data_IF_433716529353
#
_entry.id   IF_433716529353
#
_cell.length_a   1.000
_cell.length_b   1.000
_cell.length_c   1.000
_cell.angle_alpha   90.00
_cell.angle_beta   90.00
_cell.angle_gamma   90.00
#
_symmetry.space_group_name_H-M   'P 1'
#
loop_
_entity.id
_entity.type
_entity.pdbx_description
1 polymer ?
#
# COMPACT_ATOMS: atom_id res chain seq x y z
N UNK A 1 -8.66 -26.21 -16.85
CA UNK A 1 -8.18 -25.30 -16.33
C UNK A 1 -6.74 -25.06 -16.84
N UNK A 2 -6.14 -26.58 -16.57
CA UNK A 2 -4.41 -26.54 -16.55
C UNK A 2 -4.00 -26.38 -18.21
N UNK A 3 -5.37 -26.71 -19.44
CA UNK A 3 -5.21 -25.81 -20.33
C UNK A 3 -4.95 -24.72 -21.21
N UNK A 4 -5.95 -23.77 -19.97
CA UNK A 4 -6.12 -22.45 -20.06
C UNK A 4 -4.89 -21.45 -19.58
N UNK A 5 -4.21 -22.23 -18.20
CA UNK A 5 -2.57 -21.56 -17.60
C UNK A 5 -1.47 -22.28 -18.44
N UNK A 6 -1.18 -22.92 -19.25
CA UNK A 6 -0.49 -23.41 -20.44
C UNK A 6 -0.70 -22.75 -21.67
N UNK A 7 -1.87 -21.92 -22.14
CA UNK A 7 -2.01 -21.51 -23.29
C UNK A 7 -1.41 -19.74 -22.55
N UNK A 8 -2.04 -19.63 -21.31
CA UNK A 8 -1.63 -17.96 -21.06
C UNK A 8 -0.06 -18.04 -20.99
N UNK A 9 0.76 -18.80 -20.92
CA UNK A 9 2.26 -19.08 -20.42
C UNK A 9 2.44 -19.07 -22.18
N UNK A 10 2.21 -19.10 -23.08
CA UNK A 10 2.64 -19.18 -24.22
C UNK A 10 1.95 -18.10 -25.18
N UNK A 11 1.16 -17.44 -24.91
CA UNK A 11 0.60 -15.74 -25.20
C UNK A 11 1.26 -14.57 -24.12
N UNK A 12 2.33 -15.01 -23.30
CA UNK A 12 2.38 -13.35 -22.95
C UNK A 12 4.25 -13.52 -23.56
N UNK A 13 4.51 -14.30 -24.18
CA UNK A 13 5.75 -14.17 -24.61
C UNK A 13 5.74 -13.47 -26.50
N UNK A 14 4.44 -13.30 -26.72
CA UNK A 14 3.43 -12.56 -28.21
C UNK A 14 3.47 -10.69 -27.76
N UNK A 15 4.01 -10.35 -28.28
CA UNK A 15 3.80 -8.79 -28.21
C UNK A 15 2.61 -8.13 -28.85
N UNK A 16 1.77 -8.71 -29.74
CA UNK A 16 1.35 -8.22 -30.18
C UNK A 16 0.14 -7.72 -29.49
N UNK A 17 -0.82 -6.44 -29.56
CA UNK A 17 -2.06 -5.39 -28.76
C UNK A 17 -2.96 -6.89 -28.97
N UNK A 18 -3.04 -7.42 -29.98
CA UNK A 18 -4.28 -8.30 -29.80
C UNK A 18 -3.75 -9.15 -28.65
N UNK A 19 -3.11 -10.23 -28.41
CA UNK A 19 -2.64 -10.98 -27.65
C UNK A 19 -2.41 -10.38 -25.90
N UNK A 20 -2.10 -9.20 -25.97
CA UNK A 20 -2.45 -8.25 -24.59
C UNK A 20 -4.17 -8.17 -23.99
N UNK A 21 -4.97 -7.57 -24.89
CA UNK A 21 -6.47 -7.90 -24.74
C UNK A 21 -6.90 -9.45 -24.21
N UNK A 22 -6.58 -10.43 -25.15
CA UNK A 22 -6.86 -11.78 -24.64
C UNK A 22 -6.40 -12.16 -23.74
N UNK A 23 -5.00 -11.99 -23.11
CA UNK A 23 -4.62 -12.25 -21.97
C UNK A 23 -4.96 -11.30 -20.56
N UNK A 24 -5.08 -10.00 -20.86
CA UNK A 24 -6.08 -9.51 -19.61
C UNK A 24 -7.78 -10.05 -19.30
N UNK A 25 -8.15 -10.08 -20.53
CA UNK A 25 -9.78 -11.15 -20.45
C UNK A 25 -9.43 -12.07 -20.13
N UNK A 26 -8.38 -13.07 -20.22
CA UNK A 26 -8.70 -14.06 -19.54
C UNK A 26 -7.64 -14.40 -18.29
N UNK A 27 -7.29 -13.32 -18.41
CA UNK A 27 -6.48 -13.34 -16.67
C UNK A 27 -7.46 -12.64 -15.56
N UNK A 28 -9.15 -11.57 -15.85
CA UNK A 28 -10.12 -10.98 -15.51
C UNK A 28 -10.82 -12.69 -15.43
N UNK A 29 -11.21 -13.57 -16.52
CA UNK A 29 -11.96 -15.06 -16.38
C UNK A 29 -11.57 -15.54 -15.38
N UNK A 30 -10.03 -15.56 -15.07
CA UNK A 30 -9.64 -16.74 -14.19
C UNK A 30 -9.57 -16.10 -12.77
N UNK A 31 -9.52 -14.64 -12.70
CA UNK A 31 -9.70 -14.03 -11.20
C UNK A 31 -11.24 -14.19 -11.03
N UNK A 32 -12.28 -14.02 -11.90
CA UNK A 32 -13.91 -14.17 -11.31
C UNK A 32 -13.95 -15.50 -11.24
N UNK A 33 -13.21 -16.08 -11.24
CA UNK A 33 -13.93 -17.68 -10.86
C UNK A 33 -13.70 -18.60 -9.51
N UNK A 34 -12.15 -17.86 -9.24
CA UNK A 34 -11.97 -18.10 -7.81
C UNK A 34 -10.81 -17.68 -7.13
N UNK A 35 -10.72 -16.25 -6.93
CA UNK A 35 -9.99 -15.06 -6.65
C UNK A 35 -8.72 -15.80 -5.36
N UNK A 36 -8.98 -16.20 -4.40
CA UNK A 36 -8.31 -16.55 -3.79
C UNK A 36 -6.89 -17.56 -3.95
N UNK A 37 -7.79 -18.58 -4.38
CA UNK A 37 -6.94 -19.56 -4.53
C UNK A 37 -5.90 -19.89 -6.35
N UNK A 38 -7.01 -18.95 -7.45
CA UNK A 38 -6.00 -19.15 -8.22
C UNK A 38 -5.09 -17.77 -8.79
N UNK A 39 -5.70 -16.71 -7.94
CA UNK A 39 -4.51 -15.64 -8.39
C UNK A 39 -3.09 -15.74 -7.82
N UNK A 40 -3.05 -16.31 -6.92
CA UNK A 40 -1.28 -16.81 -6.31
C UNK A 40 -0.79 -17.87 -7.18
N UNK A 41 -1.57 -18.72 -7.48
CA UNK A 41 -1.42 -19.91 -8.36
C UNK A 41 -0.45 -19.20 -9.90
N UNK A 42 -1.91 -18.39 -10.57
CA UNK A 42 -1.39 -17.55 -11.65
C UNK A 42 0.07 -16.94 -11.48
N UNK A 43 0.41 -15.59 -10.35
CA UNK A 43 1.14 -14.90 -10.06
C UNK A 43 2.51 -15.52 -9.56
N UNK A 44 2.60 -17.14 -9.05
CA UNK A 44 3.53 -17.56 -9.19
C UNK A 44 4.33 -18.12 -10.34
N UNK A 45 2.80 -18.93 -11.05
CA UNK A 45 3.89 -19.25 -12.39
C UNK A 45 4.49 -18.19 -13.58
N UNK A 46 3.96 -17.20 -12.88
CA UNK A 46 4.75 -16.19 -13.90
C UNK A 46 5.86 -15.71 -13.41
N UNK A 47 6.77 -16.60 -12.02
CA UNK A 47 7.83 -15.77 -11.65
C UNK A 47 9.13 -16.10 -12.34
N UNK A 48 10.03 -15.25 -12.55
CA UNK A 48 11.31 -15.73 -13.22
C UNK A 48 12.72 -15.81 -12.22
N UNK A 49 13.11 -16.51 -11.78
CA UNK A 49 13.92 -16.74 -10.73
C UNK A 49 15.05 -15.70 -10.85
N UNK A 50 15.50 -15.17 -11.99
CA UNK A 50 16.50 -13.70 -11.88
C UNK A 50 15.92 -12.68 -11.96
N UNK A 51 14.62 -12.54 -11.20
CA UNK A 51 14.24 -11.16 -11.14
C UNK A 51 12.93 -11.66 -9.87
N UNK A 52 13.26 -10.05 -9.38
CA UNK A 52 12.07 -10.03 -7.58
C UNK A 52 10.63 -9.50 -8.45
N UNK A 53 10.26 -8.95 -9.49
CA UNK A 53 8.92 -8.82 -10.34
C UNK A 53 9.65 -8.88 -11.79
N UNK A 54 8.59 -10.17 -12.11
CA UNK A 54 8.57 -10.45 -13.76
C UNK A 54 7.89 -9.81 -14.46
N UNK A 55 8.19 -9.20 -15.87
CA UNK A 55 6.83 -8.48 -16.80
C UNK A 55 5.20 -9.22 -16.20
N UNK A 56 5.20 -10.10 -16.29
CA UNK A 56 4.29 -11.64 -16.24
C UNK A 56 3.12 -11.05 -14.86
N UNK A 57 4.43 -10.93 -13.69
CA UNK A 57 3.67 -10.85 -12.15
C UNK A 57 3.38 -9.42 -12.26
N UNK A 58 3.94 -8.16 -12.86
CA UNK A 58 3.15 -7.13 -13.21
C UNK A 58 2.28 -7.29 -13.63
N UNK A 59 1.90 -7.29 -14.55
CA UNK A 59 0.85 -7.74 -15.81
C UNK A 59 -0.23 -7.98 -14.90
N UNK A 60 0.04 -9.33 -14.26
CA UNK A 60 -1.51 -9.66 -12.99
C UNK A 60 -1.78 -8.48 -12.09
N UNK A 61 -0.65 -7.99 -11.34
CA UNK A 61 -0.65 -7.27 -10.64
C UNK A 61 -1.57 -5.85 -10.75
N UNK A 62 -1.52 -5.40 -11.90
CA UNK A 62 -2.08 -4.21 -12.86
C UNK A 62 -3.59 -4.73 -13.28
N UNK A 63 -4.02 -5.96 -13.63
CA UNK A 63 -5.07 -6.62 -13.88
C UNK A 63 -5.76 -6.24 -12.85
N UNK A 64 -5.47 -6.86 -11.68
CA UNK A 64 -6.02 -6.83 -10.21
C UNK A 64 -6.49 -5.56 -9.87
N UNK A 65 -5.33 -4.73 -9.75
CA UNK A 65 -6.15 -3.12 -9.35
C UNK A 65 -7.01 -2.80 -9.90
N UNK A 66 -7.30 -3.16 -11.09
CA UNK A 66 -8.57 -2.57 -12.14
C UNK A 66 -9.55 -3.34 -11.64
N UNK A 67 -9.48 -4.90 -11.05
CA UNK A 67 -10.64 -5.93 -11.33
C UNK A 67 -11.53 -5.85 -9.41
N UNK A 68 -12.67 -5.79 -10.19
CA UNK A 68 -13.76 -5.65 -8.68
C UNK A 68 -13.24 -6.97 -7.70
N UNK A 69 -12.66 -8.22 -8.47
CA UNK A 69 -12.60 -9.01 -7.41
C UNK A 69 -10.73 -8.97 -7.13
N UNK A 70 -10.50 -8.93 -5.61
CA UNK A 70 -9.78 -8.93 -4.85
C UNK A 70 -8.78 -10.06 -4.69
N UNK A 71 -8.05 -10.20 -4.20
CA UNK A 71 -7.19 -11.56 -4.25
C UNK A 71 -6.85 -11.59 -2.09
N UNK A 72 -6.52 -12.59 -2.08
CA UNK A 72 -6.83 -12.61 -0.73
C UNK A 72 -5.82 -11.72 -0.06
N UNK A 73 -6.18 -11.49 1.87
CA UNK A 73 -5.35 -10.49 2.05
C UNK A 73 -3.89 -11.21 1.99
N UNK A 74 -3.44 -12.44 2.94
CA UNK A 74 -2.06 -13.35 2.98
C UNK A 74 -0.95 -13.05 1.82
N UNK A 75 -1.90 -13.27 0.64
CA UNK A 75 -1.31 -13.46 -0.80
C UNK A 75 -0.57 -11.56 -0.65
N UNK A 76 -1.61 -10.75 -0.81
CA UNK A 76 -1.06 -9.44 -0.58
C UNK A 76 -0.12 -8.64 0.08
N UNK A 77 0.03 -9.46 1.64
CA UNK A 77 1.03 -9.42 2.36
C UNK A 77 2.11 -9.66 2.38
N UNK A 78 2.09 -11.44 1.95
CA UNK A 78 3.27 -12.04 1.34
C UNK A 78 3.97 -10.75 0.23
N UNK A 79 3.64 -10.28 -0.56
CA UNK A 79 4.05 -9.99 -1.57
C UNK A 79 4.55 -8.01 -0.86
N UNK A 80 3.55 -7.59 -0.83
CA UNK A 80 4.26 -6.21 -0.10
C UNK A 80 5.10 -6.37 1.19
N UNK A 81 5.89 -7.63 1.95
CA UNK A 81 7.11 -7.87 2.66
C UNK A 81 8.35 -8.02 1.30
N UNK A 82 7.70 -9.42 0.44
CA UNK A 82 8.60 -9.31 -0.40
C UNK A 82 9.31 -8.28 -1.30
N UNK A 83 8.38 -7.07 -1.52
CA UNK A 83 8.63 -6.37 -2.14
C UNK A 83 9.42 -4.81 -1.30
N UNK A 84 8.74 -4.71 -0.28
CA UNK A 84 9.49 -4.06 0.71
C UNK A 84 10.98 -3.97 0.55
N UNK A 85 11.79 -5.40 0.64
CA UNK A 85 13.19 -5.71 0.77
C UNK A 85 13.94 -5.12 -0.55
N UNK A 86 13.21 -5.18 -1.62
CA UNK A 86 13.86 -4.64 -3.35
C UNK A 86 13.05 -3.82 -3.70
N UNK A 87 12.88 -2.67 -3.45
CA UNK A 87 12.41 -1.22 -3.97
C UNK A 87 13.14 -0.67 -5.40
N UNK A 88 13.82 -0.72 -5.35
CA UNK A 88 15.07 -0.28 -7.03
C UNK A 88 14.36 -1.20 -7.29
N UNK A 89 14.03 -2.38 -7.84
CA UNK A 89 13.79 -3.52 -8.60
C UNK A 89 12.34 -3.78 -8.75
N UNK A 90 11.64 -3.74 -7.67
CA UNK A 90 9.75 -3.66 -7.59
C UNK A 90 9.02 -2.66 -6.93
N UNK A 91 9.30 -1.57 -7.72
CA UNK A 91 8.67 -0.43 -6.50
C UNK A 91 7.09 -0.16 -6.94
N UNK A 92 6.87 -0.28 -8.61
CA UNK A 92 5.60 -0.79 -9.59
C UNK A 92 4.84 -1.51 -8.54
N UNK A 93 5.35 -2.90 -8.72
CA UNK A 93 4.51 -3.83 -8.03
C UNK A 93 4.52 -3.91 -6.57
N UNK A 94 4.94 -3.20 -6.23
CA UNK A 94 4.72 -2.93 -4.51
C UNK A 94 3.67 -1.69 -4.22
N UNK A 95 3.66 -0.58 -5.12
CA UNK A 95 2.51 0.45 -5.19
C UNK A 95 1.23 -0.57 -5.50
N UNK A 96 1.26 -1.18 -6.38
CA UNK A 96 0.21 -2.30 -6.74
C UNK A 96 -0.39 -2.49 -5.53
N UNK A 97 0.44 -3.25 -4.72
CA UNK A 97 -0.14 -4.42 -3.80
C UNK A 97 -0.50 -3.43 -2.79
N UNK A 98 -0.05 -2.31 -2.54
CA UNK A 98 -0.85 -1.24 -1.73
C UNK A 98 -1.90 -0.66 -1.73
N UNK A 99 -1.83 -0.34 -3.45
CA UNK A 99 -3.43 0.31 -3.74
C UNK A 99 -4.60 -0.97 -3.98
N UNK A 100 -3.88 -2.02 -4.14
CA UNK A 100 -5.35 -2.95 -4.12
C UNK A 100 -5.24 -3.48 -2.47
N UNK A 101 -4.03 -3.27 -1.82
CA UNK A 101 -4.44 -4.08 0.04
C UNK A 101 -5.48 -2.76 0.67
N UNK A 102 -5.22 -1.16 0.12
CA UNK A 102 -6.08 -0.16 0.18
C UNK A 102 -7.83 -0.07 -0.13
N UNK A 103 -7.97 -0.73 -1.27
CA UNK A 103 -8.93 -1.05 -2.29
C UNK A 103 -9.78 -2.18 -1.37
N UNK A 104 -8.96 -3.44 -0.69
CA UNK A 104 -9.65 -4.49 0.14
C UNK A 104 -10.16 -3.96 1.77
N UNK A 105 -9.39 -3.00 1.96
CA UNK A 105 -9.84 -2.50 3.15
C UNK A 105 -10.84 -1.49 2.91
N UNK A 106 -10.90 -0.96 2.10
CA UNK A 106 -12.15 -0.24 1.76
C UNK A 106 -13.44 -0.70 1.66
N UNK A 107 -13.57 -1.70 0.58
CA UNK A 107 -14.40 -2.63 0.41
C UNK A 107 -14.81 -3.18 1.69
N UNK A 108 -13.97 -3.58 2.80
CA UNK A 108 -14.17 -4.43 3.42
C UNK A 108 -15.01 -3.42 4.78
N UNK A 109 -14.46 -2.10 5.09
CA UNK A 109 -15.09 -1.18 5.64
C UNK A 109 -16.65 -0.70 5.11
N UNK A 110 -17.08 -1.02 3.93
CA UNK A 110 -18.02 -0.45 3.31
C UNK A 110 -19.12 -1.61 3.64
N UNK A 111 -18.72 -2.78 3.59
CA UNK A 111 -19.25 -3.99 3.73
C UNK A 111 -20.07 -4.20 5.40
N UNK A 112 -18.52 -3.91 5.83
CA UNK A 112 -19.24 -4.05 7.29
C UNK A 112 -20.35 -2.70 8.00
N UNK A 113 -20.73 -1.76 7.32
CA UNK A 113 -20.96 0.10 7.46
C UNK A 113 -22.68 -0.80 6.59
N UNK A 114 -22.37 -1.33 5.53
CA UNK A 114 -23.89 -1.75 5.04
C UNK A 114 -24.45 -3.09 5.92
N UNK A 115 -23.80 -3.88 6.17
CA UNK A 115 -24.47 -5.23 6.30
C UNK A 115 -24.75 -5.11 8.37
N UNK A 116 -24.11 -4.18 9.29
CA UNK A 116 -24.29 -3.96 9.97
C UNK A 116 -23.23 -4.71 11.20
N UNK A 117 -22.72 -5.86 10.18
CA UNK A 117 -22.34 -7.30 11.12
C UNK A 117 -20.48 -6.77 11.19
N UNK A 118 -20.21 -7.44 12.31
CA UNK A 118 -18.54 -6.66 12.73
C UNK A 118 -17.38 -7.60 11.60
N UNK A 119 -16.82 -6.87 11.45
CA UNK A 119 -15.91 -6.66 10.13
C UNK A 119 -15.24 -8.62 10.58
N UNK A 120 -15.41 -9.32 10.01
CA UNK A 120 -14.45 -10.44 9.92
C UNK A 120 -13.05 -10.26 9.34
N UNK A 121 -12.53 -10.66 10.35
CA UNK A 121 -10.83 -9.76 10.28
C UNK A 121 -10.20 -10.27 9.78
N UNK A 122 -9.96 -9.57 8.18
CA UNK A 122 -8.82 -9.71 7.12
C UNK A 122 -7.64 -9.84 7.31
N UNK A 123 -7.06 -9.20 8.77
CA UNK A 123 -5.72 -9.60 8.86
C UNK A 123 -5.86 -9.63 10.29
N UNK A 124 -5.19 -10.19 10.91
CA UNK A 124 -4.90 -10.40 12.51
C UNK A 124 -3.88 -8.69 12.72
N UNK A 125 -4.48 -8.33 14.29
CA UNK A 125 -3.25 -7.60 14.98
C UNK A 125 -1.75 -7.45 14.64
N UNK A 126 -1.12 -8.62 14.11
CA UNK A 126 0.45 -8.77 14.06
C UNK A 126 0.82 -8.94 12.94
N UNK A 127 -0.14 -9.02 12.20
CA UNK A 127 -0.09 -8.87 10.46
C UNK A 127 -0.15 -7.52 10.62
N UNK A 128 -0.93 -6.35 10.70
CA UNK A 128 -1.41 -5.24 10.92
C UNK A 128 -0.50 -4.08 11.64
N UNK A 129 0.54 -4.96 12.92
CA UNK A 129 1.60 -4.67 13.07
C UNK A 129 2.93 -4.50 12.40
N UNK A 130 2.90 -5.47 11.68
CA UNK A 130 4.06 -6.13 10.51
C UNK A 130 3.75 -5.26 9.68
N UNK A 131 2.67 -4.66 9.16
CA UNK A 131 2.82 -3.82 7.89
C UNK A 131 3.11 -2.23 8.21
N UNK A 132 2.67 -1.64 9.57
CA UNK A 132 2.29 -0.74 10.17
C UNK A 132 4.35 -0.39 10.32
N UNK A 133 4.91 -1.58 11.00
CA UNK A 133 6.24 -1.41 10.91
C UNK A 133 7.06 -1.43 9.77
N UNK A 134 6.79 -2.21 8.84
CA UNK A 134 7.73 -1.99 7.14
C UNK A 134 7.16 -0.82 6.63
N UNK A 135 5.84 -0.16 6.72
CA UNK A 135 5.64 1.29 6.64
C UNK A 135 6.59 2.31 6.99
N UNK A 136 6.55 2.29 8.25
CA UNK A 136 7.61 3.35 8.97
C UNK A 136 9.06 3.62 8.73
N UNK A 137 9.20 2.48 8.15
CA UNK A 137 10.96 2.24 7.95
C UNK A 137 11.16 2.33 6.59
N UNK A 138 10.10 2.31 5.67
CA UNK A 138 10.11 2.98 4.34
C UNK A 138 10.09 4.44 4.40
N UNK A 139 8.81 4.84 5.30
CA UNK A 139 9.09 6.40 4.96
C UNK A 139 10.00 7.01 5.78
N UNK A 140 10.84 6.61 6.32
CA UNK A 140 12.25 7.18 7.45
C UNK A 140 13.19 6.71 5.90
N UNK A 141 13.67 5.94 5.37
CA UNK A 141 14.29 5.57 4.06
C UNK A 141 13.96 6.38 3.13
N UNK A 142 12.90 6.89 2.56
CA UNK A 142 12.48 7.40 1.65
C UNK A 142 12.13 9.23 1.68
N UNK A 143 12.10 9.53 3.27
CA UNK A 143 12.49 10.91 3.64
C UNK A 143 14.04 11.35 3.64
N UNK A 144 14.87 10.67 3.74
CA UNK A 144 16.19 10.85 3.61
C UNK A 144 16.30 11.07 2.01
N UNK A 145 16.19 9.52 1.00
CA UNK A 145 16.33 10.01 -0.18
C UNK A 145 15.68 11.04 -1.12
N UNK A 146 14.47 11.78 -0.01
CA UNK A 146 13.24 12.53 -0.67
C UNK A 146 14.24 14.33 -0.57
N UNK A 147 15.09 14.16 0.52
CA UNK A 147 16.09 15.32 0.82
C UNK A 147 17.09 14.98 -0.32
N UNK A 148 17.79 14.48 -0.69
CA UNK A 148 19.10 13.92 -1.42
C UNK A 148 17.75 14.37 -2.90
N UNK A 149 16.94 14.03 -3.35
CA UNK A 149 16.16 14.09 -4.94
C UNK A 149 16.03 15.67 -5.09
N UNK A 150 15.92 16.31 -3.88
CA UNK A 150 15.88 18.10 -3.98
C UNK A 150 17.17 18.42 -4.42
N UNK A 151 18.27 18.27 -3.96
CA UNK A 151 19.13 18.70 -4.29
C UNK A 151 19.92 18.03 -6.04
N UNK A 152 19.06 17.36 -6.48
CA UNK A 152 19.82 16.66 -7.43
C UNK A 152 19.44 17.18 -9.02
N UNK A 153 20.16 17.45 -10.06
CA UNK A 153 19.27 18.68 -11.46
C UNK A 153 17.81 17.70 -11.92
N UNK A 154 17.32 18.47 -12.39
CA UNK A 154 16.22 17.65 -12.84
C UNK A 154 16.50 17.24 -14.77
N UNK A 155 17.03 16.10 -14.88
CA UNK A 155 16.72 15.02 -15.96
C UNK A 155 15.87 14.35 -15.79
N UNK A 156 15.64 13.13 -17.09
CA UNK A 156 14.93 12.26 -17.14
C UNK A 156 14.88 11.20 -15.99
N UNK A 157 15.62 10.81 -15.74
CA UNK A 157 16.21 9.94 -14.62
C UNK A 157 15.86 10.24 -13.41
N UNK A 158 16.35 11.50 -12.80
CA UNK A 158 15.72 12.24 -11.58
C UNK A 158 14.46 12.29 -11.39
N UNK A 159 13.64 12.76 -12.47
CA UNK A 159 11.83 12.65 -12.56
C UNK A 159 11.38 11.84 -12.29
N UNK A 160 11.93 10.23 -13.14
CA UNK A 160 11.20 9.13 -12.90
C UNK A 160 11.44 8.44 -11.42
N UNK A 161 12.88 8.71 -11.05
CA UNK A 161 13.08 8.74 -9.50
C UNK A 161 11.92 9.28 -8.56
N UNK A 162 11.69 10.44 -9.02
CA UNK A 162 11.17 11.53 -7.59
C UNK A 162 9.61 10.96 -7.81
N UNK A 163 8.93 10.40 -9.28
CA UNK A 163 7.53 9.89 -9.17
C UNK A 163 7.82 8.60 -8.72
N UNK A 164 8.87 7.94 -8.70
CA UNK A 164 8.40 6.58 -8.10
C UNK A 164 8.54 6.56 -6.35
N UNK A 165 9.16 7.19 -5.84
CA UNK A 165 9.39 7.84 -4.42
C UNK A 165 8.01 8.40 -4.05
N UNK A 166 7.38 9.61 -4.85
CA UNK A 166 6.15 10.08 -4.37
C UNK A 166 4.89 8.99 -4.77
N UNK A 167 4.88 8.04 -5.26
CA UNK A 167 3.91 7.29 -5.65
C UNK A 167 3.99 6.23 -4.17
N UNK A 168 5.28 5.63 -3.92
CA UNK A 168 5.13 5.14 -2.38
C UNK A 168 4.77 5.70 -1.15
N UNK A 169 5.76 7.12 -1.08
CA UNK A 169 5.07 7.69 0.32
C UNK A 169 3.68 7.58 0.11
N UNK A 170 2.95 8.16 -0.83
CA UNK A 170 1.76 8.41 -0.80
C UNK A 170 0.82 7.11 -0.39
N UNK A 171 1.57 5.93 -1.14
CA UNK A 171 1.02 4.52 -0.91
C UNK A 171 0.69 4.48 0.33
N UNK A 172 1.85 4.58 1.12
CA UNK A 172 2.08 3.84 2.54
C UNK A 172 1.17 4.91 3.79
N UNK A 173 1.27 5.97 3.53
CA UNK A 173 0.41 7.03 3.98
C UNK A 173 -1.04 6.97 3.78
N UNK A 174 -1.50 6.32 2.69
CA UNK A 174 -3.17 6.18 2.54
C UNK A 174 -3.53 5.01 2.70
N UNK A 175 -2.25 3.70 2.96
CA UNK A 175 -2.22 2.32 3.75
C UNK A 175 -2.79 2.65 5.03
N UNK A 176 -1.89 3.27 5.75
CA UNK A 176 -1.42 3.64 7.18
C UNK A 176 -3.24 4.28 7.63
N UNK A 177 -3.05 5.00 7.17
CA UNK A 177 -4.39 5.70 7.24
C UNK A 177 -5.90 4.99 7.16
N UNK A 178 -5.46 4.27 6.03
CA UNK A 178 -7.23 2.86 5.67
C UNK A 178 -6.73 1.57 7.18
N UNK A 179 -6.00 1.26 7.58
CA UNK A 179 -5.83 0.33 8.79
C UNK A 179 -5.90 1.08 10.15
N UNK A 180 -5.74 1.78 10.29
CA UNK A 180 -6.45 3.18 11.33
C UNK A 180 -7.83 2.88 11.27
N UNK A 181 -8.60 3.34 10.05
CA UNK A 181 -10.51 3.22 9.60
C UNK A 181 -10.63 2.09 9.97
N UNK A 182 -9.83 0.74 9.40
CA UNK A 182 -10.14 -0.54 9.67
C UNK A 182 -10.96 -0.84 11.03
N UNK A 183 -10.00 -0.37 12.17
CA UNK A 183 -10.09 -0.48 13.27
C UNK A 183 -10.55 0.09 14.34
N UNK A 184 -11.46 1.24 13.86
CA UNK A 184 -11.68 2.45 14.20
C UNK A 184 -13.74 1.69 14.29
N UNK A 185 -14.17 0.52 14.81
CA UNK A 185 -15.66 0.82 15.54
C UNK A 185 -15.83 2.00 15.79
N UNK A 186 -16.94 2.14 15.24
CA UNK A 186 -17.57 4.02 15.71
C UNK A 186 -18.47 3.81 17.02
N UNK A 187 -18.09 2.81 18.11
CA UNK A 187 -18.80 2.51 19.22
C UNK A 187 -18.58 3.79 20.42
N UNK A 188 -18.93 4.42 20.60
CA UNK A 188 -19.17 5.71 21.38
C UNK A 188 -18.57 5.17 22.67
N UNK A 189 -18.87 3.76 23.34
CA UNK A 189 -19.06 3.21 24.60
C UNK A 189 -17.44 2.60 24.88
N UNK A 190 -17.02 2.51 23.63
CA UNK A 190 -15.27 1.58 23.77
C UNK A 190 -14.31 2.55 24.59
N UNK A 191 -13.91 2.37 25.87
CA UNK A 191 -12.77 3.82 26.23
C UNK A 191 -11.70 3.91 25.92
N UNK A 192 -11.12 2.25 24.45
CA UNK A 192 -9.86 2.34 24.09
C UNK A 192 -10.66 2.31 22.85
N UNK A 193 -10.14 2.96 21.75
CA UNK A 193 -10.49 2.97 20.10
C UNK A 193 -9.65 1.07 19.88
N UNK A 194 -10.34 0.50 19.22
CA UNK A 194 -9.82 -0.42 18.52
C UNK A 194 -8.12 -0.40 17.81
N UNK A 195 -8.25 1.06 17.07
CA UNK A 195 -7.09 1.22 16.46
C UNK A 195 -5.84 1.59 17.38
N UNK A 196 -5.94 2.04 18.67
CA UNK A 196 -4.76 3.15 19.60
C UNK A 196 -3.67 2.03 19.75
N UNK A 197 -3.42 0.67 19.35
CA UNK A 197 -2.70 0.31 19.07
C UNK A 197 -1.55 0.27 17.57
N UNK A 198 -2.28 0.60 16.62
CA UNK A 198 -1.66 1.36 15.41
C UNK A 198 -1.22 3.05 15.73
N UNK A 199 -2.18 3.33 16.09
CA UNK A 199 -1.57 4.88 16.30
C UNK A 199 -0.31 5.07 17.48
N UNK A 200 -0.23 4.45 18.25
CA UNK A 200 0.64 4.02 19.63
C UNK A 200 2.10 3.17 18.52
N UNK A 201 1.60 2.38 17.99
CA UNK A 201 2.87 1.46 17.01
C UNK A 201 3.35 2.89 16.48
N UNK A 202 3.05 3.66 15.74
CA UNK A 202 3.53 4.90 14.69
C UNK A 202 4.51 5.42 15.66
N UNK A 203 3.77 5.86 16.54
CA UNK A 203 4.74 6.72 17.53
C UNK A 203 5.52 6.39 18.03
N UNK A 204 5.37 5.04 18.53
CA UNK A 204 6.76 4.66 18.91
C UNK A 204 8.18 3.92 18.30
N UNK A 205 7.56 4.01 16.84
CA UNK A 205 8.51 3.99 16.06
C UNK A 205 8.93 5.32 15.49
N UNK A 206 9.03 6.21 15.67
CA UNK A 206 9.20 7.53 15.40
C UNK A 206 8.69 7.90 14.17
N UNK A 207 7.24 8.16 13.56
CA UNK A 207 6.60 8.03 12.84
C UNK A 207 6.20 9.28 12.76
N UNK A 208 5.79 10.19 13.76
CA UNK A 208 5.32 11.73 14.02
C UNK A 208 6.41 12.38 13.00
N UNK A 209 7.50 12.51 13.76
CA UNK A 209 8.23 13.76 12.74
C UNK A 209 8.46 13.35 11.30
N UNK A 210 8.63 12.26 11.14
CA UNK A 210 8.33 12.22 9.56
C UNK A 210 7.34 12.53 8.61
N UNK A 211 6.17 12.28 9.21
CA UNK A 211 4.61 12.27 8.36
C UNK A 211 4.25 13.65 8.80
N UNK A 212 5.27 14.73 10.22
CA UNK A 212 4.49 16.19 9.99
C UNK A 212 5.41 16.91 8.98
N UNK A 213 6.57 16.44 8.82
CA UNK A 213 7.54 16.84 7.70
C UNK A 213 7.18 17.06 6.29
N UNK A 214 5.77 15.59 6.26
CA UNK A 214 5.35 15.68 4.97
C UNK A 214 4.10 16.74 4.44
N UNK A 215 3.78 17.18 5.76
CA UNK A 215 2.57 18.31 5.58
C UNK A 215 2.94 19.83 5.47
N UNK A 216 4.87 19.68 5.15
CA UNK A 216 5.17 20.77 4.43
C UNK A 216 4.78 20.77 2.84
N UNK A 217 4.14 21.71 2.38
CA UNK A 217 4.45 21.98 0.64
C UNK A 217 5.80 21.64 0.03
N UNK A 218 5.53 20.99 -0.86
CA UNK A 218 6.65 20.18 -1.49
C UNK A 218 6.03 20.39 -3.07
N UNK A 219 6.93 21.12 -4.00
CA UNK A 219 6.95 21.28 -5.35
C UNK A 219 6.44 19.66 -6.28
N UNK A 220 7.99 19.58 -5.72
CA UNK A 220 8.76 17.87 -6.02
C UNK A 220 7.82 16.99 -5.91
N UNK A 221 7.35 16.68 -4.82
CA UNK A 221 6.45 15.53 -4.16
C UNK A 221 4.50 16.37 -4.47
N UNK A 222 3.90 16.66 -5.19
CA UNK A 222 2.52 16.88 -5.52
C UNK A 222 1.78 16.47 -4.56
N UNK A 223 0.74 16.16 -3.87
CA UNK A 223 -0.72 15.42 -3.19
C UNK A 223 0.29 14.98 -1.59
N UNK A 224 1.23 14.58 -1.58
CA UNK A 224 1.87 14.55 -0.30
C UNK A 224 1.52 14.61 1.05
N UNK A 225 1.43 16.09 1.02
CA UNK A 225 0.86 17.22 1.72
C UNK A 225 -0.68 16.85 2.66
N UNK A 226 -1.53 17.19 1.64
CA UNK A 226 -3.02 16.68 1.72
C UNK A 226 -3.12 15.08 2.01
N UNK A 227 -2.15 13.92 1.78
CA UNK A 227 -2.62 12.65 2.27
C UNK A 227 -2.18 12.65 3.38
N UNK A 228 -0.67 13.25 3.82
CA UNK A 228 -0.35 12.92 5.35
C UNK A 228 -1.29 14.12 6.41
N UNK A 229 -2.26 15.37 5.94
CA UNK A 229 -2.54 15.95 6.91
C UNK A 229 -4.18 14.70 7.27
N UNK A 230 -4.40 14.34 6.38
CA UNK A 230 -5.48 13.35 7.09
C UNK A 230 -4.90 11.77 8.00
N UNK A 231 -3.64 11.71 7.55
CA UNK A 231 -3.22 10.61 8.13
C UNK A 231 -3.08 11.14 9.75
N UNK A 232 -2.28 12.51 10.23
CA UNK A 232 -2.57 12.66 10.95
C UNK A 232 -3.66 13.04 11.52
N UNK A 233 -4.99 13.11 11.18
CA UNK A 233 -6.51 13.30 11.65
C UNK A 233 -6.44 12.29 12.29
N UNK A 234 -6.09 11.44 11.57
CA UNK A 234 -6.55 9.70 12.22
C UNK A 234 -5.68 9.35 13.48
N UNK A 235 -4.33 9.72 13.14
CA UNK A 235 -3.54 9.25 14.38
C UNK A 235 -3.94 10.17 15.84
N UNK A 236 -3.94 11.33 15.36
CA UNK A 236 -4.63 11.96 16.83
C UNK A 236 -6.30 11.71 17.21
N UNK A 237 -7.26 11.42 16.27
CA UNK A 237 -8.61 10.97 16.40
C UNK A 237 -8.80 9.61 18.03
N UNK A 238 -9.17 10.27 18.71
CA UNK A 238 -9.40 9.58 20.18
C UNK A 238 -8.05 8.96 20.55
N UNK A 239 -7.00 9.28 20.63
CA UNK A 239 -5.55 8.97 21.09
C UNK A 239 -5.09 10.33 22.17
N UNK A 240 -4.98 10.30 22.80
CA UNK A 240 -4.99 11.60 24.04
C UNK A 240 -3.63 11.40 24.26
N UNK A 241 -2.93 10.37 23.80
CA UNK A 241 -1.56 10.22 23.90
C UNK A 241 -0.73 10.35 22.88
N UNK A 242 -1.25 10.39 21.88
CA UNK A 242 -0.87 11.01 20.43
C UNK A 242 -1.33 13.03 20.32
N UNK A 243 -2.03 13.11 21.01
CA UNK A 243 -2.77 14.70 21.24
C UNK A 243 -1.56 14.96 21.95
N UNK A 244 -1.12 14.97 23.16
CA UNK A 244 -0.46 15.23 24.32
C UNK A 244 0.97 15.70 23.52
N UNK A 245 1.70 14.18 23.14
CA UNK A 245 2.91 14.73 21.83
C UNK A 245 2.50 15.78 20.84
N UNK A 246 1.50 15.52 19.94
CA UNK A 246 1.43 16.90 19.77
C UNK A 246 1.40 18.32 20.03
N UNK A 247 0.48 18.73 21.24
CA UNK A 247 0.95 19.84 22.23
C UNK A 247 1.85 20.15 22.93
N UNK A 248 3.16 19.22 22.74
CA UNK A 248 4.11 19.81 23.75
C UNK A 248 5.46 19.46 22.03
N UNK A 249 4.75 19.02 21.20
CA UNK A 249 6.19 19.93 20.23
C UNK A 249 6.19 21.17 20.46
N UNK A 250 7.08 22.04 20.26
CA UNK A 250 7.47 23.38 20.30
C UNK A 250 7.78 23.53 18.47
N UNK A 251 7.48 24.75 17.88
CA UNK A 251 7.98 24.92 16.78
C UNK A 251 9.32 25.52 16.93
N UNK A 252 10.21 24.58 15.93
CA UNK A 252 11.62 24.95 16.12
C UNK A 252 11.44 26.70 14.90
N UNK A 253 11.49 27.66 15.85
CA UNK A 253 11.63 28.83 14.88
C UNK A 253 12.80 29.03 14.42
N UNK A 254 12.57 29.20 13.12
CA UNK A 254 14.01 29.52 12.34
C UNK A 254 14.98 30.57 12.68
N UNK A 255 16.04 30.05 13.40
CA UNK A 255 17.73 31.37 13.70
C UNK A 255 17.94 32.30 12.33
#
# INVERSE_FOLDING_TARGET
MTMMLERLDGLLDDETEVVFEVIVKLVREIVDLEPVTQVPKLYHSQATPSQVLSPGQLSILKVLESSTVLPSASFLLEQFKQFSTHLDEAWQGFVLVIEILVKRIEETIATSSATGLPVELIMSDAEILSVVEISIRILKEFSEKRSELRASKDDQQGSDKKRSVNQILIGLIKLLTNLIALKNEDDPKQETPGSAFIQDAVRNLDGFPIILNFTLFDVDFPYLREHSIVLIKFLLKNNPKNQELIKNLQPILPS
#
